data_IF_947394218757
#
_entry.id   IF_947394218757
#
_cell.length_a   1.000
_cell.length_b   1.000
_cell.length_c   1.000
_cell.angle_alpha   90.00
_cell.angle_beta   90.00
_cell.angle_gamma   90.00
#
_symmetry.space_group_name_H-M   'P 1'
#
loop_
_entity.id
_entity.type
_entity.pdbx_description
1 polymer ?
#
# COMPACT_ATOMS: atom_id res chain seq x y z
N UNK A 1 45.80 -26.84 57.01
CA UNK A 1 46.32 -25.78 56.77
C UNK A 1 46.06 -25.70 54.78
N UNK A 2 45.95 -24.71 54.72
CA UNK A 2 46.28 -24.08 53.36
C UNK A 2 44.99 -24.75 52.19
N UNK A 3 44.32 -23.54 51.72
CA UNK A 3 43.37 -23.60 50.53
C UNK A 3 43.63 -23.73 49.20
N UNK A 4 42.95 -24.11 48.23
CA UNK A 4 43.15 -23.12 47.16
C UNK A 4 43.33 -23.00 45.72
N UNK A 5 42.25 -23.57 44.76
CA UNK A 5 42.50 -23.31 43.45
C UNK A 5 42.83 -24.07 42.35
N UNK A 6 42.58 -24.58 41.38
CA UNK A 6 41.42 -24.13 40.64
C UNK A 6 41.51 -24.87 38.98
N UNK A 7 40.63 -24.97 37.92
CA UNK A 7 39.36 -24.75 37.27
C UNK A 7 39.51 -25.94 35.99
N UNK A 8 37.71 -26.51 35.95
CA UNK A 8 37.59 -26.30 34.03
C UNK A 8 36.60 -27.79 33.66
N UNK A 9 35.50 -27.49 32.95
CA UNK A 9 35.24 -26.40 32.56
C UNK A 9 33.29 -27.30 32.51
N UNK A 10 32.37 -26.50 32.38
CA UNK A 10 31.35 -26.64 32.16
C UNK A 10 30.62 -25.94 30.89
N UNK A 11 30.79 -26.45 29.66
CA UNK A 11 30.43 -25.32 28.45
C UNK A 11 29.01 -25.76 28.50
N UNK A 12 28.19 -25.01 29.01
CA UNK A 12 26.43 -24.79 28.43
C UNK A 12 26.48 -24.41 26.88
N UNK A 13 26.12 -25.10 26.22
CA UNK A 13 25.85 -24.78 24.58
C UNK A 13 24.22 -24.57 24.59
N UNK A 14 23.84 -23.23 24.86
CA UNK A 14 23.31 -22.41 24.57
C UNK A 14 22.70 -22.49 23.22
N UNK A 15 21.62 -23.25 22.40
CA UNK A 15 21.34 -23.07 21.15
C UNK A 15 20.73 -21.99 21.39
N UNK A 16 21.13 -20.70 20.43
CA UNK A 16 20.50 -19.48 20.35
C UNK A 16 19.39 -19.55 19.40
N UNK A 17 17.82 -19.82 19.21
CA UNK A 17 17.12 -20.12 18.36
C UNK A 17 16.85 -18.04 18.06
N UNK A 18 17.32 -18.16 16.74
CA UNK A 18 17.18 -16.78 16.06
C UNK A 18 16.04 -16.94 15.56
N UNK A 19 15.17 -16.80 16.08
CA UNK A 19 13.88 -16.26 15.61
C UNK A 19 13.70 -15.18 14.98
N UNK A 20 13.45 -15.81 12.97
CA UNK A 20 12.82 -15.00 12.26
C UNK A 20 11.71 -13.28 12.67
N UNK A 21 12.89 -12.21 12.15
CA UNK A 21 11.99 -11.19 12.69
C UNK A 21 10.81 -11.10 11.18
N UNK A 22 9.54 -11.45 12.43
CA UNK A 22 8.32 -10.56 11.48
C UNK A 22 8.35 -9.52 11.04
N UNK A 23 8.58 -9.28 9.80
CA UNK A 23 8.48 -8.15 9.42
C UNK A 23 7.08 -7.69 9.18
N UNK A 24 6.68 -6.17 9.76
CA UNK A 24 5.80 -5.84 9.85
C UNK A 24 5.07 -5.56 8.39
N UNK A 25 3.71 -5.80 8.20
CA UNK A 25 3.44 -5.58 6.71
C UNK A 25 3.37 -3.83 6.75
N UNK A 26 4.10 -3.04 5.79
CA UNK A 26 4.00 -1.78 5.43
C UNK A 26 2.54 -1.39 5.76
N UNK A 27 2.28 0.14 6.41
CA UNK A 27 0.77 0.40 6.30
C UNK A 27 0.33 0.65 4.66
N UNK A 28 -1.22 -0.24 4.48
CA UNK A 28 -1.57 -0.11 3.04
C UNK A 28 -1.99 1.44 2.54
N UNK A 29 -1.33 1.35 1.47
CA UNK A 29 -1.70 2.80 1.10
C UNK A 29 -3.43 3.15 1.50
N UNK A 30 -3.49 4.84 1.44
CA UNK A 30 -4.77 5.22 1.59
C UNK A 30 -5.30 5.54 -0.09
N UNK A 31 -6.39 5.55 -0.21
CA UNK A 31 -6.94 5.88 -1.66
C UNK A 31 -8.41 6.65 -1.45
N UNK A 32 -8.40 8.08 -1.94
CA UNK A 32 -9.50 8.94 -1.97
C UNK A 32 -9.58 9.48 -3.08
N UNK A 33 -11.24 9.92 -3.92
CA UNK A 33 -11.22 10.21 -4.98
C UNK A 33 -11.38 11.55 -5.17
N UNK A 34 -10.64 13.15 -5.36
CA UNK A 34 -10.91 14.26 -5.00
C UNK A 34 -10.61 14.79 -6.67
N UNK A 35 -10.82 16.09 -6.68
CA UNK A 35 -11.29 16.90 -8.11
C UNK A 35 -9.97 16.45 -8.78
N UNK A 36 -9.32 16.85 -9.84
CA UNK A 36 -8.59 17.37 -10.47
C UNK A 36 -8.24 17.98 -11.49
N UNK A 37 -9.02 19.33 -12.02
CA UNK A 37 -9.27 19.67 -12.85
C UNK A 37 -11.06 19.89 -13.15
N UNK A 38 -10.89 19.13 -14.37
CA UNK A 38 -12.38 19.17 -14.96
C UNK A 38 -12.58 17.49 -15.16
N UNK A 39 -12.05 17.05 -14.27
CA UNK A 39 -12.50 15.44 -13.74
C UNK A 39 -12.46 14.86 -12.76
N UNK A 40 -12.49 13.40 -12.01
CA UNK A 40 -12.48 13.11 -11.08
C UNK A 40 -10.93 12.54 -11.38
N UNK A 41 -10.13 12.58 -9.78
CA UNK A 41 -8.75 11.57 -9.38
C UNK A 41 -8.73 10.51 -8.36
N UNK A 42 -8.32 9.56 -8.63
CA UNK A 42 -7.77 8.82 -7.42
C UNK A 42 -6.55 9.39 -7.18
N UNK A 43 -6.22 10.20 -5.86
CA UNK A 43 -5.54 10.45 -5.11
C UNK A 43 -4.70 8.78 -4.29
N UNK A 44 -4.04 8.44 -4.26
CA UNK A 44 -3.11 7.42 -3.51
C UNK A 44 -2.24 7.94 -2.69
N UNK A 45 -1.98 7.74 -1.47
CA UNK A 45 -1.05 8.13 -0.75
C UNK A 45 -0.50 7.32 0.10
N UNK A 46 0.98 7.00 0.11
CA UNK A 46 1.51 5.66 0.82
C UNK A 46 3.09 6.59 1.04
N UNK A 47 3.79 5.23 1.73
CA UNK A 47 5.37 5.39 1.85
C UNK A 47 6.00 4.61 1.38
N UNK A 48 7.49 4.81 1.44
CA UNK A 48 8.27 3.58 0.46
C UNK A 48 9.75 4.24 1.16
N UNK A 49 10.47 2.97 1.70
CA UNK A 49 11.77 3.05 2.17
C UNK A 49 12.69 3.87 1.08
N UNK A 50 12.92 3.21 -0.24
CA UNK A 50 13.44 3.96 -1.04
C UNK A 50 12.79 5.19 -1.85
N UNK A 51 13.26 6.43 -1.84
CA UNK A 51 12.90 7.42 -2.50
C UNK A 51 13.02 7.20 -3.80
N UNK A 52 13.77 6.60 -4.66
CA UNK A 52 13.52 5.90 -6.17
C UNK A 52 12.73 4.88 -6.13
N UNK A 53 12.57 4.27 -5.41
CA UNK A 53 11.59 3.22 -5.57
C UNK A 53 10.18 2.93 -6.84
N UNK A 54 9.74 3.22 -7.44
CA UNK A 54 8.58 2.99 -8.40
C UNK A 54 7.54 2.52 -8.00
N UNK A 55 6.22 3.27 -7.88
CA UNK A 55 4.91 2.78 -7.72
C UNK A 55 4.08 2.36 -8.62
N UNK A 56 3.66 1.38 -8.96
CA UNK A 56 2.78 0.78 -9.62
C UNK A 56 1.49 0.43 -9.37
N UNK A 57 0.37 0.81 -10.33
CA UNK A 57 -0.89 0.57 -10.09
C UNK A 57 -1.42 -0.27 -11.51
N UNK A 58 -2.16 -1.53 -10.89
CA UNK A 58 -2.31 -2.60 -11.47
C UNK A 58 -0.97 -3.24 -12.77
N UNK A 59 -0.04 -2.96 -12.17
CA UNK A 59 1.54 -3.03 -13.35
C UNK A 59 1.64 -1.91 -13.83
N UNK A 60 1.44 -0.64 -13.58
CA UNK A 60 1.40 0.44 -14.33
C UNK A 60 1.73 1.55 -13.90
N UNK A 61 3.50 1.91 -13.64
CA UNK A 61 4.22 3.19 -13.08
C UNK A 61 2.93 4.13 -13.16
N UNK A 62 3.11 4.63 -12.23
CA UNK A 62 2.47 6.09 -12.15
C UNK A 62 3.03 7.10 -11.44
N UNK A 63 3.08 8.43 -11.66
CA UNK A 63 3.58 9.42 -11.59
C UNK A 63 3.57 9.85 -9.85
N UNK A 64 4.56 10.23 -9.26
CA UNK A 64 4.02 10.16 -7.58
C UNK A 64 4.77 11.67 -7.47
N UNK A 65 4.05 12.69 -6.49
CA UNK A 65 5.05 13.68 -6.07
C UNK A 65 4.93 13.59 -4.50
N UNK A 66 6.15 13.52 -4.24
CA UNK A 66 7.34 13.32 -2.70
C UNK A 66 8.10 12.38 -2.72
N UNK A 67 8.88 11.71 -1.55
CA UNK A 67 9.73 11.37 -1.58
C UNK A 67 9.75 9.91 -0.93
N UNK A 68 9.81 9.61 0.09
CA UNK A 68 9.67 8.32 1.51
C UNK A 68 7.88 8.11 1.73
N UNK A 69 7.48 9.86 2.04
CA UNK A 69 5.82 9.83 2.00
C UNK A 69 5.89 10.50 0.79
N UNK A 70 4.58 9.84 -0.16
CA UNK A 70 4.44 10.56 -1.11
C UNK A 70 2.59 10.28 -1.27
N UNK A 71 2.42 11.03 -2.57
CA UNK A 71 0.79 11.17 -3.15
C UNK A 71 0.76 11.20 -4.64
N UNK A 72 0.13 9.82 -4.98
CA UNK A 72 0.01 10.10 -6.52
C UNK A 72 -1.62 10.62 -6.68
N UNK A 73 -1.77 11.26 -8.18
CA UNK A 73 -3.33 11.58 -8.73
C UNK A 73 -3.12 10.90 -10.23
N UNK A 74 -4.18 9.74 -10.39
CA UNK A 74 -4.52 9.23 -11.11
C UNK A 74 -6.04 9.45 -11.70
N UNK A 75 -6.00 9.80 -13.15
CA UNK A 75 -7.61 10.02 -13.46
C UNK A 75 -8.18 8.83 -13.46
N UNK A 76 -9.81 8.59 -13.10
CA UNK A 76 -10.88 8.05 -12.52
C UNK A 76 -11.01 7.35 -14.45
N UNK A 77 -11.17 7.93 -15.73
CA UNK A 77 -10.63 7.06 -16.63
C UNK A 77 -9.47 6.09 -16.74
N UNK A 78 -8.21 6.40 -16.29
CA UNK A 78 -7.23 5.72 -16.80
C UNK A 78 -7.19 4.86 -15.68
N UNK A 79 -7.84 4.93 -14.68
CA UNK A 79 -7.99 4.03 -13.43
C UNK A 79 -8.92 2.44 -13.90
N UNK A 80 -9.57 2.86 -14.46
CA UNK A 80 -11.04 2.47 -14.93
C UNK A 80 -10.34 1.35 -16.47
N UNK A 81 -9.70 2.20 -17.08
CA UNK A 81 -8.50 1.44 -18.09
C UNK A 81 -7.68 0.27 -17.98
N UNK A 82 -7.04 0.35 -16.59
CA UNK A 82 -6.09 -0.25 -16.30
C UNK A 82 -6.78 -1.12 -15.45
N UNK A 83 -8.17 -1.39 -14.69
CA UNK A 83 -8.58 -2.42 -13.74
C UNK A 83 -9.36 -3.21 -14.66
N UNK A 84 -9.64 -4.54 -13.74
CA UNK A 84 -10.66 -5.32 -14.33
C UNK A 84 -11.95 -5.21 -14.59
N UNK A 85 -13.19 -4.76 -15.38
CA UNK A 85 -14.19 -4.28 -15.39
C UNK A 85 -15.03 -4.76 -13.73
N UNK A 86 -15.48 -3.66 -13.35
CA UNK A 86 -16.01 -3.78 -11.86
C UNK A 86 -15.21 -4.11 -11.23
N UNK A 87 -13.94 -3.70 -10.62
CA UNK A 87 -13.06 -4.13 -9.75
C UNK A 87 -13.34 -3.73 -8.90
N UNK A 88 -13.27 -3.60 -7.32
CA UNK A 88 -13.47 -3.17 -6.17
C UNK A 88 -12.31 -3.13 -4.98
N UNK A 89 -11.19 -3.99 -5.81
CA UNK A 89 -9.98 -3.26 -5.15
C UNK A 89 -8.89 -2.87 -6.57
N UNK A 90 -7.67 -2.34 -6.15
CA UNK A 90 -6.41 -2.29 -7.09
C UNK A 90 -5.30 -3.14 -6.45
N UNK A 91 -4.95 -3.39 -7.47
CA UNK A 91 -2.77 -3.62 -7.02
C UNK A 91 -2.22 -2.58 -7.16
N UNK A 92 -1.27 -2.41 -5.74
CA UNK A 92 -0.11 -1.83 -5.87
C UNK A 92 0.85 -1.74 -5.18
N UNK A 93 1.85 -1.98 -6.31
CA UNK A 93 3.03 -2.44 -6.02
C UNK A 93 3.87 -1.24 -5.62
N UNK A 94 4.75 -1.31 -4.37
CA UNK A 94 5.57 0.27 -4.16
C UNK A 94 7.07 -0.94 -3.29
N UNK A 95 8.40 -0.34 -4.28
CA UNK A 95 9.63 -1.43 -4.34
C UNK A 95 9.35 -3.18 -3.86
N UNK A 96 8.28 -3.33 -4.87
CA UNK A 96 8.25 -4.82 -5.18
C UNK A 96 7.64 -5.26 -3.51
N UNK A 97 7.12 -4.60 -2.86
CA UNK A 97 5.71 -4.94 -2.33
C UNK A 97 4.36 -4.71 -2.77
N UNK A 98 3.70 -5.99 -2.36
CA UNK A 98 2.33 -6.24 -2.88
C UNK A 98 1.36 -6.15 -2.04
N UNK A 99 0.43 -4.35 -2.20
CA UNK A 99 -0.36 -3.80 -1.77
C UNK A 99 -1.73 -4.10 -2.53
N UNK A 100 -3.13 -5.08 -2.04
CA UNK A 100 -4.71 -5.26 -2.11
C UNK A 100 -4.79 -3.87 -1.72
N UNK A 101 -5.50 -2.84 -2.39
CA UNK A 101 -6.02 -1.48 -1.72
C UNK A 101 -7.69 -1.57 -1.96
N UNK A 102 -8.78 -1.74 -1.30
CA UNK A 102 -10.02 -1.20 -1.23
C UNK A 102 -10.28 0.08 -2.36
N UNK A 103 -11.17 -0.32 -3.49
CA UNK A 103 -11.94 1.44 -3.99
C UNK A 103 -13.06 2.21 -3.48
N UNK A 104 -12.59 3.46 -3.32
CA UNK A 104 -14.05 3.80 -2.75
C UNK A 104 -15.26 3.21 -3.62
N UNK A 105 -15.92 3.31 -2.68
CA UNK A 105 -17.19 2.67 -3.21
C UNK A 105 -17.66 3.66 -4.67
N UNK A 106 -18.40 2.41 -5.84
CA UNK A 106 -18.74 3.40 -6.71
C UNK A 106 -17.85 3.75 -7.84
N UNK A 107 -16.69 4.10 -7.67
CA UNK A 107 -15.14 4.54 -7.91
C UNK A 107 -15.51 4.07 -10.08
N UNK A 108 -15.78 2.56 -9.92
CA UNK A 108 -15.51 1.91 -11.39
C UNK A 108 -16.95 1.14 -11.44
N UNK A 109 -18.30 1.62 -10.96
CA UNK A 109 -19.79 1.26 -11.07
C UNK A 109 -19.89 1.15 -12.37
N UNK A 110 -21.15 0.49 -13.13
CA UNK A 110 -21.37 0.63 -14.04
C UNK A 110 -22.14 1.94 -14.49
N UNK A 111 -21.18 2.73 -15.61
CA UNK A 111 -21.93 3.88 -15.93
C UNK A 111 -23.89 3.63 -16.52
N UNK A 112 -24.31 3.34 -15.41
CA UNK A 112 -25.92 3.33 -15.82
C UNK A 112 -25.93 4.97 -16.29
N UNK A 113 -26.39 4.94 -17.11
CA UNK A 113 -27.25 6.28 -17.26
C UNK A 113 -28.31 6.67 -16.54
N UNK A 114 -27.70 7.56 -15.72
CA UNK A 114 -29.11 7.74 -14.62
C UNK A 114 -30.16 8.78 -15.17
N UNK A 115 -30.56 8.33 -16.06
CA UNK A 115 -31.68 9.53 -16.49
C UNK A 115 -32.39 10.22 -15.85
N UNK A 116 -32.69 10.05 -14.11
CA UNK A 116 -32.52 11.42 -13.73
C UNK A 116 -32.47 11.03 -11.47
N UNK A 117 -31.98 11.42 -11.37
CA UNK A 117 -31.36 11.29 -9.66
C UNK A 117 -32.47 12.60 -9.10
N UNK A 118 -33.71 12.03 -8.51
CA UNK A 118 -34.24 13.67 -7.75
C UNK A 118 -33.79 13.49 -6.12
N UNK A 119 -33.15 14.43 -5.99
CA UNK A 119 -33.04 15.06 -4.55
C UNK A 119 -33.86 15.81 -3.95
N UNK A 120 -34.32 15.44 -2.93
CA UNK A 120 -35.14 16.31 -2.40
C UNK A 120 -34.74 16.14 -0.75
N UNK A 121 -34.99 17.79 -0.52
CA UNK A 121 -35.09 17.97 0.97
C UNK A 121 -36.10 18.08 1.57
N UNK A 122 -36.39 17.98 2.43
CA UNK A 122 -37.48 18.55 3.67
C UNK A 122 -37.60 19.78 3.76
#
# INVERSE_FOLDING_TARGET
>A
MARFFAPAALVLAALGITAPAIAQPAPAPKLRVVECGAESCLRITGHRDDSAAPVLLNGHEIAVKGRHRWTARVPVAKVRHWSAPYARSIQLSVANEEHSAQLPIGLLGTRGDLAMLVVSVK
#
